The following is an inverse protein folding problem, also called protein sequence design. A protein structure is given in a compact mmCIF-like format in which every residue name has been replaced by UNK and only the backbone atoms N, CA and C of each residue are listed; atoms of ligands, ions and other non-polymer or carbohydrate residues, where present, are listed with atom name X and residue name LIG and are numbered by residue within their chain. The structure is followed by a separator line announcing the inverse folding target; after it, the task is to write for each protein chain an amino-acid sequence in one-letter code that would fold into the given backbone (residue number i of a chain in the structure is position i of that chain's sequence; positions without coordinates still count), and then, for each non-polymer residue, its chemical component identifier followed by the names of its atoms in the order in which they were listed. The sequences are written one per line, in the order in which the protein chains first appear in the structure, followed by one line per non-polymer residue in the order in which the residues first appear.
data_IF_217394888866
#
_entry.id   IF_217394888866
#
_cell.length_a   1.000
_cell.length_b   1.000
_cell.length_c   1.000
_cell.angle_alpha   90.00
_cell.angle_beta   90.00
_cell.angle_gamma   90.00
#
_symmetry.space_group_name_H-M   'P 1'
#
loop_
_entity.id
_entity.type
_entity.pdbx_description
1 polymer ?
#
# COMPACT_ATOMS: atom_id res chain seq x y z
N UNK A 1 12.92 5.86 62.92
CA UNK A 1 13.49 5.74 62.09
C UNK A 1 12.90 5.36 60.97
N UNK A 2 12.52 6.41 60.43
CA UNK A 2 11.48 6.63 58.96
C UNK A 2 12.35 6.54 57.41
N UNK A 3 12.19 5.23 56.48
CA UNK A 3 13.12 5.10 55.54
C UNK A 3 12.15 5.83 54.38
N UNK A 4 12.58 6.79 53.30
CA UNK A 4 12.05 7.76 52.32
C UNK A 4 12.48 6.63 51.67
N UNK A 5 10.35 7.00 50.77
CA UNK A 5 10.04 5.87 49.08
C UNK A 5 10.78 6.38 48.59
N UNK A 6 12.31 6.07 47.30
CA UNK A 6 12.14 6.79 46.49
C UNK A 6 11.22 6.29 45.39
N UNK A 7 11.23 7.68 44.74
CA UNK A 7 9.56 7.61 43.66
C UNK A 7 10.81 7.29 42.61
N UNK A 8 10.18 6.03 41.84
CA UNK A 8 10.76 5.77 40.16
C UNK A 8 10.16 6.78 39.09
N UNK A 9 11.81 7.19 38.86
CA UNK A 9 11.85 7.85 37.46
C UNK A 9 11.73 7.19 36.25
N UNK A 10 10.45 7.64 35.71
CA UNK A 10 9.99 7.17 34.35
C UNK A 10 10.99 7.82 33.29
N UNK A 11 11.39 5.75 32.94
CA UNK A 11 12.66 6.01 31.55
C UNK A 11 11.97 6.93 30.27
N UNK A 12 12.13 7.71 29.74
CA UNK A 12 12.07 8.64 28.61
C UNK A 12 11.10 7.86 27.65
N UNK A 13 9.58 7.98 27.08
CA UNK A 13 9.36 7.33 25.96
C UNK A 13 9.89 7.63 24.85
N UNK A 14 10.35 6.23 24.36
CA UNK A 14 11.17 6.55 22.89
C UNK A 14 10.31 7.12 22.17
N UNK A 15 10.50 8.46 21.35
CA UNK A 15 10.67 9.04 20.61
C UNK A 15 10.40 7.76 19.09
N UNK A 16 9.60 7.55 18.94
CA UNK A 16 9.39 6.54 17.42
C UNK A 16 9.69 7.51 16.33
N UNK A 17 10.56 7.67 16.12
CA UNK A 17 10.76 8.74 15.15
C UNK A 17 10.55 7.80 14.00
N UNK A 18 9.67 7.92 13.11
CA UNK A 18 9.70 7.18 12.00
C UNK A 18 11.43 7.49 11.45
N UNK A 19 11.69 6.28 11.13
CA UNK A 19 12.84 5.78 10.47
C UNK A 19 12.72 6.34 8.89
N UNK A 20 12.49 7.89 8.10
CA UNK A 20 11.61 8.30 6.99
C UNK A 20 13.51 7.57 6.20
N UNK A 21 13.20 6.50 5.23
CA UNK A 21 14.08 6.15 4.75
C UNK A 21 14.95 6.69 3.85
N UNK A 22 16.35 7.06 3.92
CA UNK A 22 16.94 7.97 2.99
C UNK A 22 17.29 7.67 1.52
N UNK A 23 15.81 7.16 0.86
CA UNK A 23 15.26 7.13 -0.64
C UNK A 23 14.10 7.76 -0.86
N UNK A 24 13.74 8.61 0.20
CA UNK A 24 12.70 9.41 -0.51
C UNK A 24 11.21 8.67 -0.69
N UNK A 25 11.53 6.82 -0.50
CA UNK A 25 10.34 6.42 -0.60
C UNK A 25 9.28 6.36 0.74
N UNK A 26 7.85 6.26 0.36
CA UNK A 26 6.93 5.83 1.44
C UNK A 26 6.54 4.46 1.65
N UNK A 27 7.13 3.76 2.80
CA UNK A 27 6.46 2.71 3.09
C UNK A 27 5.35 2.58 4.55
N UNK A 28 4.03 1.88 4.21
CA UNK A 28 3.41 1.34 4.83
C UNK A 28 2.70 -0.27 5.28
N UNK A 29 2.71 -0.33 6.25
CA UNK A 29 2.32 -1.79 6.80
C UNK A 29 1.24 -2.16 6.52
N UNK A 30 0.44 -2.25 5.69
CA UNK A 30 -1.14 -2.80 5.79
C UNK A 30 -1.42 -4.26 6.80
N UNK A 31 -0.78 -4.73 6.25
CA UNK A 31 -1.29 -6.01 7.94
C UNK A 31 -0.37 -6.58 8.53
N UNK A 32 -0.12 -6.91 9.37
CA UNK A 32 0.37 -8.03 10.37
C UNK A 32 -0.04 -9.44 10.84
N UNK A 33 0.19 -10.71 10.55
CA UNK A 33 -0.27 -11.90 10.89
C UNK A 33 0.75 -12.62 11.92
N UNK A 34 0.42 -12.68 12.93
CA UNK A 34 0.90 -13.75 13.95
C UNK A 34 0.85 -15.73 13.21
N UNK A 35 1.60 -16.27 12.50
CA UNK A 35 1.10 -17.51 11.98
C UNK A 35 2.28 -18.68 12.97
N UNK A 36 1.46 -19.71 12.75
CA UNK A 36 1.90 -20.31 13.56
C UNK A 36 2.12 -22.48 13.07
N UNK A 37 2.83 -23.01 13.10
CA UNK A 37 2.97 -24.39 12.87
C UNK A 37 3.23 -24.89 13.67
N UNK A 38 2.47 -26.09 13.85
CA UNK A 38 2.35 -27.06 15.26
C UNK A 38 3.35 -27.98 14.74
N UNK A 39 4.04 -29.00 15.49
CA UNK A 39 5.15 -29.37 15.11
C UNK A 39 5.33 -30.54 16.56
N UNK A 40 5.49 -31.94 16.10
CA UNK A 40 5.67 -32.58 17.69
C UNK A 40 6.79 -32.43 17.93
N UNK A 41 6.79 -31.70 19.74
CA UNK A 41 7.53 -31.51 20.75
C UNK A 41 6.73 -29.60 20.92
N UNK A 42 6.00 -28.75 20.07
CA UNK A 42 5.49 -27.44 20.37
C UNK A 42 4.52 -26.59 19.12
N UNK A 43 4.75 -25.34 19.27
CA UNK A 43 4.29 -24.49 18.50
C UNK A 43 5.56 -23.55 17.92
N UNK A 44 6.36 -23.47 16.49
CA UNK A 44 6.71 -22.63 16.11
C UNK A 44 5.92 -21.17 15.66
N UNK A 45 5.94 -20.14 16.07
CA UNK A 45 5.41 -18.62 15.62
C UNK A 45 6.70 -18.32 14.69
N UNK A 46 5.51 -17.46 13.65
CA UNK A 46 6.25 -16.40 12.77
C UNK A 46 5.22 -15.35 13.14
N UNK A 47 5.84 -14.31 12.28
CA UNK A 47 5.10 -13.40 11.44
C UNK A 47 4.95 -13.34 10.38
N UNK A 48 4.01 -12.63 9.55
CA UNK A 48 4.03 -12.00 8.40
C UNK A 48 3.17 -11.21 8.29
N UNK A 49 4.23 -10.22 7.37
CA UNK A 49 3.76 -8.80 7.16
C UNK A 49 3.75 -8.37 5.86
N UNK A 50 2.31 -7.99 5.28
CA UNK A 50 1.95 -7.42 4.10
C UNK A 50 2.46 -5.79 4.18
N UNK A 51 2.89 -5.58 3.41
CA UNK A 51 3.87 -3.85 3.53
C UNK A 51 3.37 -3.36 1.74
N UNK A 52 3.32 -2.24 1.31
CA UNK A 52 3.22 -1.41 0.49
C UNK A 52 4.17 0.36 0.35
N UNK A 53 4.66 -0.10 -0.71
CA UNK A 53 6.16 0.68 -0.73
C UNK A 53 5.65 1.61 -1.94
N UNK A 54 6.02 2.67 -2.16
CA UNK A 54 5.57 4.05 -3.46
C UNK A 54 6.49 5.18 -3.61
N UNK A 55 6.53 6.01 -3.91
CA UNK A 55 8.10 7.07 -4.78
C UNK A 55 7.04 8.04 -4.05
N UNK A 56 5.51 8.17 -4.00
CA UNK A 56 4.70 9.49 -4.12
C UNK A 56 4.62 10.17 -5.59
N UNK A 57 4.98 9.16 -6.62
CA UNK A 57 4.99 9.66 -7.80
C UNK A 57 4.54 9.19 -9.05
N UNK A 58 3.46 8.22 -8.70
CA UNK A 58 3.06 7.49 -9.58
C UNK A 58 3.82 5.98 -9.45
N UNK A 59 4.68 5.53 -8.67
CA UNK A 59 4.97 4.14 -8.43
C UNK A 59 5.03 3.79 -7.27
N UNK A 60 4.65 2.33 -7.54
CA UNK A 60 4.16 1.93 -5.78
C UNK A 60 4.26 0.24 -6.22
N UNK A 61 4.64 -0.61 -5.38
CA UNK A 61 4.87 -1.97 -5.17
C UNK A 61 4.02 -2.47 -4.30
N UNK A 62 3.86 -3.68 -3.65
CA UNK A 62 3.31 -4.23 -2.73
C UNK A 62 4.42 -5.79 -2.45
N UNK A 63 4.74 -6.25 -1.24
CA UNK A 63 5.01 -7.09 -0.81
C UNK A 63 5.39 -7.69 0.22
N UNK A 64 5.23 -8.77 0.83
CA UNK A 64 4.82 -9.97 1.84
C UNK A 64 5.99 -10.63 1.80
N UNK A 65 6.16 -10.18 3.67
CA UNK A 65 7.66 -10.94 4.21
C UNK A 65 7.27 -11.72 5.50
N UNK A 66 7.90 -12.69 5.73
CA UNK A 66 7.68 -13.95 6.85
C UNK A 66 9.00 -13.92 7.36
N UNK A 67 8.80 -13.80 8.91
CA UNK A 67 10.17 -14.14 9.81
C UNK A 67 9.62 -14.25 11.45
N UNK A 68 10.32 -14.87 11.84
CA UNK A 68 10.84 -14.70 13.43
C UNK A 68 10.07 -14.02 14.48
N UNK A 69 10.39 -12.69 14.03
CA UNK A 69 10.38 -10.96 14.38
C UNK A 69 9.22 -10.53 13.28
N UNK A 70 8.83 -9.32 14.30
CA UNK A 70 8.25 -8.50 13.34
C UNK A 70 8.81 -7.11 12.56
N UNK A 71 10.12 -7.22 13.20
CA UNK A 71 11.00 -6.04 12.21
C UNK A 71 11.68 -6.60 10.95
N UNK A 72 11.98 -7.87 11.10
CA UNK A 72 12.56 -8.77 10.24
C UNK A 72 11.60 -9.14 9.10
N UNK A 73 10.21 -9.57 9.38
CA UNK A 73 9.26 -9.25 8.43
C UNK A 73 9.04 -8.62 7.40
N UNK A 74 8.42 -6.94 8.61
CA UNK A 74 8.68 -6.07 7.37
C UNK A 74 9.71 -5.34 6.33
N UNK A 75 11.11 -5.53 6.90
CA UNK A 75 12.62 -5.59 6.14
C UNK A 75 12.01 -6.24 5.19
N UNK A 76 11.81 -7.60 4.94
CA UNK A 76 11.60 -8.24 4.23
C UNK A 76 10.48 -7.96 2.73
N UNK A 77 9.12 -7.52 3.50
CA UNK A 77 8.54 -7.05 2.81
C UNK A 77 8.77 -5.99 1.96
N UNK A 78 9.44 -5.03 2.47
CA UNK A 78 9.72 -3.90 1.84
C UNK A 78 10.93 -4.26 0.53
N UNK A 79 11.40 -4.94 1.02
CA UNK A 79 12.78 -5.77 0.13
C UNK A 79 12.12 -6.12 -1.66
N UNK A 80 10.65 -6.63 -1.03
CA UNK A 80 10.00 -7.66 -2.23
C UNK A 80 9.64 -6.60 -2.49
N UNK A 81 8.35 -5.69 -2.06
CA UNK A 81 8.10 -4.65 -2.47
C UNK A 81 8.94 -3.41 -3.63
N UNK A 82 9.98 -3.51 -3.39
CA UNK A 82 10.75 -2.20 -4.04
C UNK A 82 10.90 -3.14 -5.25
N UNK A 83 11.48 -4.31 -5.49
CA UNK A 83 11.82 -5.12 -6.61
C UNK A 83 10.20 -5.32 -7.51
N UNK A 84 8.93 -5.39 -6.69
CA UNK A 84 7.61 -5.34 -7.17
C UNK A 84 6.72 -4.03 -7.87
N UNK A 85 7.47 -3.28 -8.49
CA UNK A 85 7.23 -1.81 -8.83
C UNK A 85 6.47 -1.48 -9.88
N UNK A 86 4.95 -1.24 -9.76
CA UNK A 86 4.66 -0.54 -10.94
C UNK A 86 4.69 0.74 -11.32
N UNK A 87 4.73 1.20 -12.37
CA UNK A 87 4.65 2.52 -13.18
C UNK A 87 2.53 2.92 -12.96
N UNK A 88 2.12 3.89 -12.65
CA UNK A 88 0.33 3.98 -12.61
C UNK A 88 0.50 5.06 -13.58
N UNK A 89 0.03 4.86 -14.59
CA UNK A 89 -1.16 6.39 -15.09
C UNK A 89 -2.03 7.33 -14.17
N UNK A 90 -1.30 8.17 -14.21
CA UNK A 90 -2.15 9.31 -13.27
C UNK A 90 -2.42 10.25 -14.54
N UNK A 91 -3.71 11.07 -13.85
CA UNK A 91 -4.02 12.58 -14.54
C UNK A 91 -4.18 13.79 -13.61
N UNK A 92 -3.26 14.44 -13.29
CA UNK A 92 -3.00 15.10 -12.28
C UNK A 92 -2.93 14.52 -10.57
N UNK A 93 -3.70 14.96 -10.44
CA UNK A 93 -4.22 14.43 -8.44
C UNK A 93 -5.10 13.12 -8.45
N UNK A 94 -5.31 13.15 -9.64
CA UNK A 94 -6.58 11.75 -10.10
C UNK A 94 -6.07 10.80 -10.74
N UNK A 95 -6.95 9.42 -11.03
CA UNK A 95 -6.78 8.28 -11.87
C UNK A 95 -7.68 8.78 -13.38
N UNK A 96 -6.99 8.42 -14.53
CA UNK A 96 -7.84 8.84 -15.81
C UNK A 96 -9.11 8.48 -16.12
N UNK A 97 -9.44 7.52 -15.56
CA UNK A 97 -10.84 7.22 -16.12
C UNK A 97 -11.25 5.75 -14.66
N UNK A 98 -12.19 5.28 -14.27
CA UNK A 98 -13.25 4.51 -13.42
C UNK A 98 -12.49 3.25 -14.11
N UNK A 99 -12.63 2.15 -13.14
CA UNK A 99 -11.80 1.09 -13.59
C UNK A 99 -12.27 -0.14 -11.98
N UNK A 100 -12.36 -1.56 -12.52
CA UNK A 100 -13.12 -2.47 -11.66
C UNK A 100 -11.52 -3.17 -11.67
N UNK A 101 -11.07 -3.54 -10.47
CA UNK A 101 -9.82 -4.47 -10.64
C UNK A 101 -10.20 -5.57 -9.97
N UNK A 102 -9.54 -6.82 -10.02
CA UNK A 102 -10.39 -8.32 -9.44
C UNK A 102 -8.98 -9.26 -9.28
N UNK A 103 -8.77 -9.99 -7.94
CA UNK A 103 -8.02 -10.90 -8.06
C UNK A 103 -8.87 -11.91 -6.73
N UNK A 104 -9.04 -12.96 -7.61
CA UNK A 104 -9.60 -14.29 -6.61
C UNK A 104 -10.99 -13.83 -6.30
N UNK A 105 -11.39 -13.36 -4.86
CA UNK A 105 -12.69 -13.18 -4.56
C UNK A 105 -12.44 -11.26 -4.25
N UNK A 106 -11.53 -11.02 -4.60
CA UNK A 106 -11.52 -9.27 -4.31
C UNK A 106 -12.14 -8.79 -5.12
N UNK A 107 -12.99 -7.56 -5.16
CA UNK A 107 -13.04 -6.65 -6.09
C UNK A 107 -12.88 -5.33 -5.66
N UNK A 108 -11.80 -4.48 -6.76
CA UNK A 108 -11.97 -2.86 -5.89
C UNK A 108 -12.69 -2.22 -7.23
N UNK A 109 -13.17 -1.53 -6.54
CA UNK A 109 -13.48 -0.49 -8.12
C UNK A 109 -12.89 1.24 -7.38
N UNK A 110 -12.18 1.74 -8.64
CA UNK A 110 -11.58 2.44 -8.61
C UNK A 110 -12.50 3.68 -9.20
N UNK A 111 -12.51 5.30 -9.18
CA UNK A 111 -13.20 6.19 -9.60
C UNK A 111 -12.59 7.35 -9.59
N UNK A 112 -12.40 8.25 -10.49
CA UNK A 112 -11.61 9.90 -10.05
C UNK A 112 -12.65 10.73 -9.42
N UNK A 113 -11.83 11.51 -9.03
CA UNK A 113 -12.39 12.34 -8.20
C UNK A 113 -12.32 13.78 -7.91
N UNK A 114 -12.73 14.89 -8.06
CA UNK A 114 -12.20 16.23 -8.32
C UNK A 114 -11.32 16.70 -7.05
N UNK A 115 -10.74 17.76 -7.65
CA UNK A 115 -9.79 18.31 -6.32
C UNK A 115 -10.43 18.29 -5.24
N UNK A 116 -10.05 18.26 -4.02
CA UNK A 116 -10.50 18.35 -2.47
C UNK A 116 -10.72 17.63 -1.65
N UNK A 117 -11.49 16.21 -2.85
CA UNK A 117 -12.09 14.96 -2.48
C UNK A 117 -11.77 14.67 -1.06
N UNK A 118 -10.15 14.36 -2.05
CA UNK A 118 -8.99 13.46 -0.52
C UNK A 118 -9.49 12.14 -1.17
N UNK A 119 -8.47 11.06 -0.41
CA UNK A 119 -8.54 9.99 -0.99
C UNK A 119 -9.72 8.97 0.20
N UNK A 120 -10.62 8.80 -0.70
CA UNK A 120 -12.07 7.68 0.42
C UNK A 120 -12.04 6.49 -0.24
N UNK A 121 -10.53 5.58 0.38
CA UNK A 121 -10.52 4.43 0.65
C UNK A 121 -10.99 3.75 1.21
N UNK A 122 -10.81 2.23 1.73
CA UNK A 122 -10.24 1.28 2.61
C UNK A 122 -8.98 1.47 3.24
N UNK A 123 -8.75 0.55 4.35
CA UNK A 123 -7.14 0.70 4.90
C UNK A 123 -6.44 0.38 4.11
N UNK A 124 -6.52 -0.95 3.35
CA UNK A 124 -5.53 -1.63 2.29
C UNK A 124 -5.01 -1.18 1.24
N UNK A 125 -6.81 -0.56 0.42
CA UNK A 125 -6.70 0.76 -0.65
C UNK A 125 -5.92 1.84 -0.52
N UNK A 126 -6.77 2.59 0.69
CA UNK A 126 -5.90 3.85 0.87
C UNK A 126 -4.33 3.62 1.14
N UNK A 127 -3.51 3.08 1.92
CA UNK A 127 -2.05 2.49 2.11
C UNK A 127 -1.15 2.36 0.56
N UNK A 128 -2.03 1.83 -0.43
CA UNK A 128 -1.19 2.08 -1.81
C UNK A 128 -1.65 3.25 -2.60
N UNK A 129 -2.78 4.24 -2.54
CA UNK A 129 -3.35 5.04 -3.06
C UNK A 129 -2.40 6.27 -2.56
N UNK A 130 -1.90 6.41 -1.30
CA UNK A 130 -0.99 7.22 -0.92
C UNK A 130 0.19 7.37 -0.88
N UNK A 131 0.78 5.99 -1.19
CA UNK A 131 1.94 5.64 -1.19
C UNK A 131 2.03 5.88 -2.85
N UNK A 132 1.26 5.92 -3.75
CA UNK A 132 1.51 6.11 -5.07
C UNK A 132 1.70 7.55 -5.41
N UNK A 133 1.19 8.58 -4.40
CA UNK A 133 0.76 10.06 -4.84
C UNK A 133 -0.52 10.31 -5.00
N UNK A 134 -1.12 9.79 -5.22
CA UNK A 134 -3.02 10.06 -5.83
C UNK A 134 -3.30 10.84 -4.66
N UNK A 135 -4.44 12.25 -5.31
CA UNK A 135 -4.89 12.80 -3.20
C UNK A 135 -6.32 12.81 -3.60
N UNK A 136 -6.91 12.32 -4.93
CA UNK A 136 -7.97 12.54 -5.01
C UNK A 136 -9.04 11.67 -5.93
N UNK A 137 -9.35 10.38 -4.81
CA UNK A 137 -10.26 9.23 -5.67
C UNK A 137 -11.30 8.86 -4.81
N UNK A 138 -11.96 7.79 -5.49
CA UNK A 138 -13.35 7.26 -4.63
C UNK A 138 -13.14 5.89 -5.04
N UNK A 139 -13.07 5.57 -3.75
CA UNK A 139 -12.84 3.81 -3.98
C UNK A 139 -14.00 2.58 -3.26
N UNK A 140 -14.48 1.64 -3.63
CA UNK A 140 -15.12 0.58 -2.96
C UNK A 140 -15.09 -0.64 -3.34
N UNK A 141 -14.13 -1.10 -2.15
CA UNK A 141 -13.95 -2.77 -1.81
C UNK A 141 -15.07 -4.08 -2.14
N UNK A 142 -15.56 -4.40 -2.91
CA UNK A 142 -16.02 -5.32 -3.18
C UNK A 142 -15.88 -6.85 -2.67
N UNK A 143 -16.92 -7.64 -2.77
CA UNK A 143 -16.36 -8.66 -2.44
C UNK A 143 -15.65 -9.75 -0.83
N UNK A 144 -13.92 -9.65 -0.77
CA UNK A 144 -13.54 -9.80 0.89
C UNK A 144 -12.96 -8.89 1.27
N UNK A 145 -12.90 -9.17 2.26
CA UNK A 145 -12.40 -8.67 3.11
C UNK A 145 -11.15 -8.89 4.01
N UNK A 146 -10.40 -9.83 2.84
CA UNK A 146 -9.14 -10.04 3.09
C UNK A 146 -7.82 -9.77 2.26
N UNK A 147 -6.67 -8.76 3.30
CA UNK A 147 -6.11 -7.83 2.96
C UNK A 147 -5.38 -7.83 1.66
N UNK A 148 -4.95 -9.31 1.63
CA UNK A 148 -3.95 -9.89 0.24
C UNK A 148 -4.85 -9.54 -0.94
N UNK A 149 -6.23 -10.41 -1.13
CA UNK A 149 -6.87 -10.28 -2.35
C UNK A 149 -6.99 -8.52 -2.57
N UNK A 150 -7.46 -8.14 -1.96
CA UNK A 150 -7.99 -6.34 -1.65
C UNK A 150 -6.74 -5.96 -2.28
N UNK A 151 -5.24 -5.97 -1.68
CA UNK A 151 -4.14 -5.45 -2.24
C UNK A 151 -4.04 -5.94 -3.57
N UNK A 152 -4.05 -7.21 -3.95
CA UNK A 152 -3.89 -7.69 -5.53
C UNK A 152 -4.90 -7.26 -6.83
N UNK A 153 -6.04 -7.27 -6.42
CA UNK A 153 -7.23 -6.70 -7.02
C UNK A 153 -6.70 -4.94 -7.43
N UNK A 154 -6.18 -4.41 -6.50
CA UNK A 154 -6.30 -2.68 -6.26
C UNK A 154 -4.80 -2.56 -7.00
N UNK A 155 -4.20 -3.28 -7.41
CA UNK A 155 -2.65 -3.73 -8.02
C UNK A 155 -3.08 -3.74 -9.34
N UNK A 156 -3.94 -4.71 -10.15
CA UNK A 156 -5.16 -4.89 -10.98
C UNK A 156 -5.76 -4.18 -11.71
N UNK A 157 -6.29 -3.29 -10.94
CA UNK A 157 -6.99 -2.06 -11.19
C UNK A 157 -5.89 -1.12 -12.02
N UNK A 158 -4.64 -0.85 -10.96
CA UNK A 158 -4.05 0.23 -11.13
C UNK A 158 -3.26 -0.26 -12.79
N UNK A 159 -2.91 -1.32 -12.76
CA UNK A 159 -2.74 -1.27 -14.05
C UNK A 159 -3.16 -1.75 -15.40
N UNK A 160 -4.34 -1.37 -14.93
CA UNK A 160 -5.52 -1.49 -15.84
C UNK A 160 -5.82 -0.08 -16.71
N UNK A 161 -5.06 0.97 -15.48
CA UNK A 161 -5.16 2.25 -16.41
C UNK A 161 -4.22 2.75 -17.26
N UNK A 162 -4.99 3.91 -18.19
CA UNK A 162 -4.28 3.69 -19.18
C UNK A 162 -4.09 5.54 -19.58
N UNK A 163 -3.41 6.16 -19.95
CA UNK A 163 -3.42 7.71 -20.15
C UNK A 163 -4.03 8.16 -21.61
N UNK A 164 -4.25 9.21 -21.34
CA UNK A 164 -5.30 9.80 -22.50
C UNK A 164 -4.70 9.64 -24.12
N UNK A 165 -2.98 9.92 -24.05
CA UNK A 165 -1.97 9.31 -24.94
C UNK A 165 -2.21 8.14 -25.33
N UNK A 166 -1.95 6.63 -24.68
CA UNK A 166 -2.12 5.57 -25.16
C UNK A 166 -3.33 5.25 -26.01
N UNK A 167 -4.84 5.59 -25.00
CA UNK A 167 -5.61 5.53 -26.34
C UNK A 167 -5.86 6.04 -27.08
N UNK A 168 -5.74 7.66 -27.61
CA UNK A 168 -5.04 8.22 -28.50
C UNK A 168 -4.27 7.68 -29.42
N UNK A 169 -3.20 7.18 -29.22
CA UNK A 169 -2.15 6.20 -30.08
C UNK A 169 -3.04 4.60 -30.25
N UNK A 170 -3.33 3.78 -29.77
CA UNK A 170 -4.59 3.07 -29.68
C UNK A 170 -5.66 3.25 -30.57
N UNK A 171 -6.05 4.15 -31.12
CA UNK A 171 -7.27 4.94 -32.31
C UNK A 171 -6.64 5.44 -33.30
N UNK A 172 -5.34 5.25 -33.50
CA UNK A 172 -4.71 6.02 -34.71
C UNK A 172 -5.17 7.29 -34.66
N UNK A 173 -5.57 8.05 -33.66
CA UNK A 173 -5.41 9.60 -33.73
C UNK A 173 -3.76 10.22 -33.50
N UNK A 174 -3.43 10.72 -34.69
CA UNK A 174 -2.28 11.69 -34.38
C UNK A 174 -2.49 12.82 -33.38
N UNK A 175 -1.40 13.35 -32.81
CA UNK A 175 -1.43 14.60 -32.26
C UNK A 175 -1.34 15.23 -32.94
N UNK A 176 -2.05 16.40 -33.82
CA UNK A 176 -1.72 17.27 -33.95
C UNK A 176 -3.11 17.62 -35.43
N UNK A 177 -4.21 17.26 -35.31
CA UNK A 177 -5.50 18.16 -36.25
C UNK A 177 -6.45 17.79 -35.25
N UNK A 178 -6.42 19.50 -34.09
CA UNK A 178 -7.04 20.38 -33.85
C UNK A 178 -7.72 21.16 -35.20
N UNK A 179 -8.55 20.95 -35.94
CA UNK A 179 -9.30 21.48 -36.77
C UNK A 179 -10.31 22.96 -36.02
#
# INVERSE_FOLDING_TARGET
MQRPMQRGQGGPRGDRRDERSESGMIDKVVHINRVTKVVKGGKNFSFSALVVVGDGKGRVGFGSGKAKEVPAAIKKGIEIAKKNMISISMAGTTIPHAVLGHYGAGQVMLKPASEGTGVIAGGPVRAILESAGIQNILTKSLGTANPHNVVKATFDALAQLRSEAQYKALRGVEEGTEA
#
